data_IF_559467450589
#
_entry.id   IF_559467450589
#
_cell.length_a   1.000
_cell.length_b   1.000
_cell.length_c   1.000
_cell.angle_alpha   90.00
_cell.angle_beta   90.00
_cell.angle_gamma   90.00
#
_symmetry.space_group_name_H-M   'P 1'
#
loop_
_entity.id
_entity.type
_entity.pdbx_description
1 polymer ?
#
# COMPACT_ATOMS: atom_id res chain seq x y z
N UNK A 1 -29.80 53.95 -59.82
CA UNK A 1 -29.55 53.97 -58.20
C UNK A 1 -27.96 52.78 -58.89
N UNK A 2 -26.74 53.91 -58.82
CA UNK A 2 -25.36 53.42 -59.45
C UNK A 2 -24.74 53.32 -57.75
N UNK A 3 -24.48 51.76 -57.42
CA UNK A 3 -23.84 51.23 -56.09
C UNK A 3 -22.83 51.74 -55.54
N UNK A 4 -22.18 52.39 -54.62
CA UNK A 4 -20.93 52.85 -54.66
C UNK A 4 -19.70 51.92 -54.84
N UNK A 5 -18.95 51.59 -55.68
CA UNK A 5 -18.14 50.81 -55.88
C UNK A 5 -16.84 50.55 -54.35
N UNK A 6 -17.03 51.61 -53.54
CA UNK A 6 -15.74 51.96 -52.58
C UNK A 6 -16.86 51.12 -51.36
N UNK A 7 -18.04 50.87 -51.40
CA UNK A 7 -19.08 50.18 -50.18
C UNK A 7 -18.27 48.26 -50.64
N UNK A 8 -18.15 47.64 -51.54
CA UNK A 8 -17.99 46.52 -51.66
C UNK A 8 -16.53 46.15 -51.55
N UNK A 9 -15.39 47.04 -51.50
CA UNK A 9 -14.40 47.17 -51.16
C UNK A 9 -13.80 47.36 -49.95
N UNK A 10 -15.03 47.71 -48.97
CA UNK A 10 -15.01 47.54 -47.32
C UNK A 10 -15.30 46.31 -47.20
N UNK A 11 -16.61 46.00 -47.62
CA UNK A 11 -16.71 44.32 -47.34
C UNK A 11 -15.68 43.26 -46.95
N UNK A 12 -14.77 43.26 -48.35
CA UNK A 12 -14.02 42.29 -48.56
C UNK A 12 -12.66 42.57 -47.11
N UNK A 13 -12.54 43.75 -46.71
CA UNK A 13 -11.40 43.78 -45.88
C UNK A 13 -11.52 43.19 -44.48
N UNK A 14 -12.53 42.77 -44.30
CA UNK A 14 -12.75 42.17 -42.62
C UNK A 14 -13.41 40.74 -42.66
N UNK A 15 -13.06 39.73 -43.38
CA UNK A 15 -13.30 38.16 -43.35
C UNK A 15 -12.05 38.04 -42.32
N UNK A 16 -11.92 37.15 -41.48
CA UNK A 16 -11.20 36.92 -39.97
C UNK A 16 -10.06 35.93 -41.12
N UNK A 17 -9.25 36.25 -41.48
CA UNK A 17 -8.13 35.29 -42.19
C UNK A 17 -8.09 34.21 -40.25
N UNK A 18 -8.35 33.23 -40.77
CA UNK A 18 -8.16 32.09 -39.73
C UNK A 18 -6.68 31.51 -40.28
N UNK A 19 -5.61 32.73 -39.03
CA UNK A 19 -4.09 32.39 -39.44
C UNK A 19 -4.34 30.48 -39.05
N UNK A 20 -3.23 30.33 -39.86
CA UNK A 20 -2.96 28.94 -39.82
C UNK A 20 -2.44 29.04 -38.33
N UNK A 21 -1.68 29.97 -37.70
CA UNK A 21 -1.24 29.94 -36.02
C UNK A 21 -2.52 29.94 -35.16
N UNK A 22 -3.61 30.66 -35.73
CA UNK A 22 -4.93 30.22 -34.28
C UNK A 22 -5.22 28.39 -34.58
N UNK A 23 -4.72 27.92 -36.00
CA UNK A 23 -5.43 26.82 -35.88
C UNK A 23 -4.21 25.54 -35.44
N UNK A 24 -2.88 26.13 -35.59
CA UNK A 24 -2.06 25.79 -34.60
C UNK A 24 -2.53 25.40 -33.26
N UNK A 25 -2.40 26.76 -32.74
CA UNK A 25 -2.84 26.71 -31.26
C UNK A 25 -3.70 26.18 -30.69
N UNK A 26 -5.01 25.85 -31.51
CA UNK A 26 -6.42 25.44 -31.05
C UNK A 26 -5.93 23.65 -31.13
N UNK A 27 -5.07 23.25 -32.11
CA UNK A 27 -4.68 21.65 -32.38
C UNK A 27 -3.72 21.83 -31.12
N UNK A 28 -2.86 22.67 -30.30
CA UNK A 28 -1.87 22.41 -29.06
C UNK A 28 -2.97 22.28 -27.94
N UNK A 29 -3.57 23.41 -27.48
CA UNK A 29 -4.63 23.53 -27.05
C UNK A 29 -5.30 21.80 -26.29
N UNK A 30 -6.03 20.98 -27.40
CA UNK A 30 -6.83 20.21 -27.64
C UNK A 30 -5.91 18.79 -27.10
N UNK A 31 -4.20 18.90 -27.88
CA UNK A 31 -3.59 17.65 -27.12
C UNK A 31 -3.49 17.90 -25.59
N UNK A 32 -2.49 18.86 -25.59
CA UNK A 32 -2.63 19.30 -23.82
C UNK A 32 -4.09 18.63 -23.24
N UNK A 33 -5.16 19.24 -23.59
CA UNK A 33 -6.10 18.69 -22.67
C UNK A 33 -6.36 17.62 -22.85
N UNK A 34 -6.16 16.88 -23.30
CA UNK A 34 -6.33 15.19 -23.94
C UNK A 34 -5.25 14.62 -22.72
N UNK A 35 -4.06 15.22 -22.63
CA UNK A 35 -2.92 14.50 -22.03
C UNK A 35 -3.21 14.65 -20.28
N UNK A 36 -4.34 15.79 -20.17
CA UNK A 36 -4.77 16.01 -18.61
C UNK A 36 -5.18 15.46 -18.52
N UNK A 37 -6.77 14.76 -18.77
CA UNK A 37 -7.61 14.03 -19.01
C UNK A 37 -7.28 12.34 -18.89
N UNK A 38 -6.35 12.40 -19.70
CA UNK A 38 -5.25 10.49 -19.69
C UNK A 38 -4.45 10.52 -18.36
N UNK A 39 -4.06 11.66 -17.84
CA UNK A 39 -3.46 11.89 -16.95
C UNK A 39 -3.86 11.54 -15.13
N UNK A 40 -4.94 12.87 -15.17
CA UNK A 40 -6.09 12.54 -14.28
C UNK A 40 -7.48 11.50 -14.26
N UNK A 41 -7.70 10.67 -15.55
CA UNK A 41 -8.14 9.65 -15.47
C UNK A 41 -6.95 8.45 -14.93
N UNK A 42 -5.72 8.70 -15.53
CA UNK A 42 -4.70 7.54 -14.76
C UNK A 42 -4.31 7.33 -13.32
N UNK A 43 -4.31 8.75 -12.78
CA UNK A 43 -3.99 8.92 -11.60
C UNK A 43 -5.64 8.51 -10.52
N UNK A 44 -6.83 8.65 -11.41
CA UNK A 44 -8.01 8.36 -10.97
C UNK A 44 -7.87 6.44 -10.51
N UNK A 45 -7.83 6.02 -11.82
CA UNK A 45 -7.68 4.78 -12.03
C UNK A 45 -6.49 4.27 -10.99
N UNK A 46 -5.67 4.67 -10.69
CA UNK A 46 -4.26 4.37 -9.35
C UNK A 46 -5.26 4.48 -8.03
N UNK A 47 -5.81 5.71 -7.85
CA UNK A 47 -6.42 6.18 -6.33
C UNK A 47 -7.72 4.88 -6.00
N UNK A 48 -8.45 4.96 -7.14
CA UNK A 48 -9.82 4.22 -7.33
C UNK A 48 -9.25 2.28 -6.97
N UNK A 49 -8.20 1.95 -7.81
CA UNK A 49 -7.81 0.59 -7.66
C UNK A 49 -6.92 0.55 -6.17
N UNK A 50 -6.84 1.21 -5.23
CA UNK A 50 -6.40 1.18 -4.07
C UNK A 50 -7.65 0.76 -3.08
N UNK A 51 -6.97 -0.58 -2.99
CA UNK A 51 -8.06 -1.67 -1.98
C UNK A 51 -9.28 -1.89 -2.12
N UNK A 52 -9.98 -2.87 -3.23
CA UNK A 52 -10.80 -3.68 -3.21
C UNK A 52 -11.08 -4.55 -2.45
N UNK A 53 -11.62 -4.47 -1.73
CA UNK A 53 -12.04 -5.50 -0.09
C UNK A 53 -12.45 -6.95 -0.79
N UNK A 54 -12.58 -6.98 -1.76
CA UNK A 54 -13.47 -8.27 -2.37
C UNK A 54 -11.93 -9.01 -2.71
N UNK A 55 -11.27 -8.98 -3.16
CA UNK A 55 -9.45 -9.68 -2.87
C UNK A 55 -9.19 -10.46 -1.89
N UNK A 56 -9.78 -10.12 -0.53
CA UNK A 56 -9.46 -10.30 0.90
C UNK A 56 -10.90 -11.69 0.72
N UNK A 57 -11.87 -11.74 0.16
CA UNK A 57 -12.91 -12.53 0.12
C UNK A 57 -12.32 -14.06 -0.10
N UNK A 58 -11.90 -14.03 -1.11
CA UNK A 58 -11.71 -14.87 -2.53
C UNK A 58 -10.52 -15.95 -1.66
N UNK A 59 -9.73 -15.34 -0.69
CA UNK A 59 -8.39 -16.39 -0.31
C UNK A 59 -9.44 -16.95 0.55
N UNK A 60 -10.26 -17.22 1.70
CA UNK A 60 -10.95 -17.79 2.51
C UNK A 60 -11.78 -19.23 2.26
N UNK A 61 -10.86 -19.37 0.96
CA UNK A 61 -11.22 -20.92 1.04
C UNK A 61 -10.57 -21.75 1.09
N UNK A 62 -9.36 -21.56 1.79
CA UNK A 62 -8.39 -22.86 2.28
C UNK A 62 -7.67 -22.31 3.55
N UNK A 63 -7.86 -22.90 5.02
CA UNK A 63 -6.80 -22.78 5.91
C UNK A 63 -5.59 -22.70 5.45
N UNK A 64 -4.93 -21.23 4.84
CA UNK A 64 -3.39 -21.45 4.55
C UNK A 64 -3.22 -20.93 6.51
N UNK A 65 -2.20 -21.97 7.04
CA UNK A 65 -1.44 -22.01 7.99
C UNK A 65 -0.62 -20.36 7.66
N UNK A 66 -0.44 -19.74 8.89
CA UNK A 66 0.23 -18.57 8.66
C UNK A 66 1.44 -18.85 8.73
N UNK A 67 2.85 -18.55 8.12
CA UNK A 67 4.07 -18.49 8.09
C UNK A 67 4.23 -17.06 8.93
N UNK A 68 5.26 -17.56 9.92
CA UNK A 68 5.13 -16.48 11.30
C UNK A 68 7.16 -16.50 10.98
N UNK A 69 7.79 -15.20 11.07
CA UNK A 69 9.26 -15.31 11.84
C UNK A 69 9.28 -14.27 13.53
N UNK A 70 9.90 -14.90 13.84
CA UNK A 70 10.09 -14.99 15.09
C UNK A 70 11.38 -14.64 16.20
N UNK A 71 11.70 -13.10 16.04
CA UNK A 71 13.10 -12.55 16.15
C UNK A 71 13.24 -11.84 17.93
N UNK A 72 14.11 -12.27 18.37
CA UNK A 72 14.71 -11.75 19.55
C UNK A 72 15.13 -10.75 19.83
N UNK A 73 14.10 -9.60 20.45
CA UNK A 73 14.33 -7.62 20.18
C UNK A 73 14.70 -7.63 21.86
N UNK A 74 14.49 -8.18 22.64
CA UNK A 74 14.82 -7.97 24.18
C UNK A 74 16.18 -8.70 24.46
N UNK A 75 16.89 -9.24 23.48
CA UNK A 75 18.53 -10.11 24.19
C UNK A 75 18.40 -10.76 25.33
N UNK A 76 17.35 -11.95 25.80
CA UNK A 76 17.33 -12.32 26.75
C UNK A 76 16.97 -13.82 26.22
N UNK A 77 18.11 -14.94 26.46
CA UNK A 77 18.08 -16.28 25.67
C UNK A 77 16.86 -17.19 26.07
N UNK A 78 16.34 -17.86 25.16
CA UNK A 78 15.38 -19.19 25.21
C UNK A 78 13.76 -18.37 25.15
N UNK A 79 13.70 -16.82 24.70
CA UNK A 79 12.56 -16.26 24.69
C UNK A 79 12.43 -16.49 23.56
N UNK A 80 13.15 -16.26 22.29
CA UNK A 80 12.53 -16.32 21.36
C UNK A 80 11.68 -18.18 21.06
N UNK A 81 12.28 -18.73 21.60
CA UNK A 81 12.36 -20.19 21.66
C UNK A 81 10.85 -20.90 22.44
N UNK A 82 10.81 -19.92 23.37
CA UNK A 82 9.57 -20.31 23.71
C UNK A 82 7.96 -19.45 23.32
N UNK A 83 8.06 -18.37 22.47
CA UNK A 83 7.04 -17.70 21.55
C UNK A 83 7.03 -18.58 20.46
N UNK A 84 8.08 -18.90 20.03
CA UNK A 84 7.65 -20.14 18.91
C UNK A 84 7.26 -21.16 19.30
N UNK A 85 7.59 -21.86 20.54
CA UNK A 85 6.35 -23.35 20.99
C UNK A 85 5.21 -22.84 21.07
N UNK A 86 4.69 -21.32 21.92
CA UNK A 86 3.50 -21.02 22.22
C UNK A 86 2.76 -20.83 21.10
N UNK A 87 3.32 -19.98 19.51
CA UNK A 87 2.65 -20.14 18.24
C UNK A 87 2.58 -21.49 18.10
N UNK A 88 3.34 -22.58 17.47
CA UNK A 88 3.19 -23.48 17.04
C UNK A 88 2.30 -24.73 17.61
N UNK A 89 1.81 -24.51 19.04
CA UNK A 89 0.48 -25.20 19.46
C UNK A 89 -0.47 -24.57 19.22
N UNK A 90 -0.35 -23.27 18.65
CA UNK A 90 -1.90 -22.54 17.93
C UNK A 90 -2.01 -22.26 16.31
N UNK A 91 -1.33 -23.12 15.65
CA UNK A 91 -1.31 -23.63 14.67
C UNK A 91 -0.65 -22.65 13.22
N UNK A 92 -0.11 -21.84 13.90
CA UNK A 92 1.01 -21.00 13.22
C UNK A 92 2.45 -22.17 13.08
N UNK A 93 2.97 -21.26 11.45
CA UNK A 93 3.97 -22.46 11.05
C UNK A 93 4.92 -20.88 11.47
N UNK A 94 5.84 -21.30 12.25
CA UNK A 94 7.34 -20.20 12.80
C UNK A 94 8.32 -21.20 11.40
N UNK A 95 8.44 -20.34 10.53
CA UNK A 95 9.93 -20.96 9.78
C UNK A 95 10.90 -20.16 9.68
N UNK A 96 11.01 -18.87 10.57
CA UNK A 96 12.83 -18.39 11.10
C UNK A 96 12.23 -18.02 13.01
N UNK A 97 13.36 -18.64 12.80
CA UNK A 97 13.65 -17.63 14.26
C UNK A 97 14.98 -17.51 14.44
N UNK A 98 15.47 -15.95 15.19
CA UNK A 98 16.22 -15.54 15.44
C UNK A 98 16.61 -14.74 16.08
N UNK A 99 17.80 -13.68 15.81
CA UNK A 99 18.21 -12.48 17.00
C UNK A 99 17.36 -10.95 15.93
N UNK A 100 16.82 -10.25 16.50
CA UNK A 100 16.93 -9.07 16.15
C UNK A 100 18.39 -8.05 15.36
N UNK A 101 18.14 -7.14 14.89
CA UNK A 101 19.09 -6.33 14.55
C UNK A 101 19.86 -5.28 16.05
N UNK A 102 18.56 -5.47 17.15
CA UNK A 102 18.62 -4.69 18.15
C UNK A 102 18.21 -5.29 19.25
N UNK A 103 18.62 -5.39 20.75
CA UNK A 103 18.00 -5.66 21.69
C UNK A 103 17.47 -4.69 22.81
N UNK A 104 17.37 -3.61 22.22
CA UNK A 104 17.12 -2.36 23.11
C UNK A 104 15.31 -2.51 22.40
N UNK A 105 14.84 -2.88 22.15
CA UNK A 105 13.05 -3.61 21.32
C UNK A 105 12.25 -3.00 23.20
N UNK A 106 11.69 -1.61 23.40
CA UNK A 106 11.31 -1.92 24.54
C UNK A 106 9.64 -2.54 24.24
N UNK A 107 8.71 -2.33 23.40
CA UNK A 107 8.02 -2.99 23.01
C UNK A 107 7.71 -4.39 22.05
N UNK A 108 7.00 -5.60 22.23
CA UNK A 108 7.00 -6.51 20.75
C UNK A 108 6.04 -5.87 19.95
N UNK A 109 6.25 -6.03 18.44
CA UNK A 109 6.03 -5.81 17.63
C UNK A 109 5.82 -6.46 16.49
N UNK A 110 4.41 -6.61 16.10
CA UNK A 110 3.99 -7.64 15.03
C UNK A 110 3.83 -7.07 13.35
N UNK A 111 4.72 -7.42 12.76
CA UNK A 111 4.93 -6.66 11.03
C UNK A 111 4.12 -7.58 10.22
N UNK A 112 3.47 -7.30 9.58
CA UNK A 112 2.06 -7.45 8.52
C UNK A 112 3.38 -7.09 6.84
N UNK A 113 3.65 -8.23 6.61
CA UNK A 113 4.94 -8.59 5.24
C UNK A 113 4.05 -8.86 4.01
N UNK A 114 2.70 -9.08 3.79
CA UNK A 114 2.06 -9.93 2.75
C UNK A 114 0.76 -8.19 2.63
N UNK A 115 0.34 -7.49 3.00
CA UNK A 115 -0.45 -6.42 2.93
C UNK A 115 -1.66 -6.96 3.60
N UNK A 116 -2.08 -8.27 4.16
CA UNK A 116 -2.94 -8.74 4.97
C UNK A 116 -2.80 -8.30 6.55
N UNK A 117 -3.52 -7.36 7.02
CA UNK A 117 -3.18 -6.87 8.55
C UNK A 117 -3.73 -7.44 9.45
N UNK A 118 -4.65 -8.33 8.84
CA UNK A 118 -5.98 -9.36 9.94
C UNK A 118 -5.23 -10.48 10.40
N UNK A 119 -3.40 -11.12 8.95
CA UNK A 119 -3.23 -11.83 9.66
C UNK A 119 -2.12 -11.70 11.36
N UNK A 120 -1.39 -10.27 10.85
CA UNK A 120 -0.84 -9.90 11.52
C UNK A 120 -1.42 -9.45 12.92
N UNK A 121 -2.60 -9.00 12.97
CA UNK A 121 -3.62 -8.96 13.89
C UNK A 121 -3.99 -10.17 14.70
N UNK A 122 -4.18 -11.13 14.19
CA UNK A 122 -4.26 -12.25 14.35
C UNK A 122 -2.87 -13.37 15.29
N UNK A 123 -2.17 -12.82 14.92
CA UNK A 123 -0.86 -12.97 15.48
C UNK A 123 -0.72 -12.20 17.19
N UNK A 124 -1.05 -10.61 17.22
CA UNK A 124 -0.88 -9.96 18.33
C UNK A 124 -2.15 -10.32 19.02
N UNK A 125 -3.45 -10.42 18.89
CA UNK A 125 -4.10 -10.96 19.89
C UNK A 125 -3.85 -12.33 20.48
N UNK A 126 -3.28 -13.36 19.66
CA UNK A 126 -2.88 -14.54 19.68
C UNK A 126 -1.86 -14.34 21.37
N UNK A 127 -0.86 -13.88 20.90
CA UNK A 127 -0.02 -13.31 22.03
C UNK A 127 0.13 -12.01 23.00
N UNK A 128 -1.82 -11.54 22.81
CA UNK A 128 -1.43 -10.41 23.66
C UNK A 128 -1.21 -9.02 23.97
N UNK A 129 -0.84 -9.08 22.64
CA UNK A 129 0.44 -7.79 22.01
C UNK A 129 -0.80 -6.94 21.59
N UNK A 130 -0.69 -5.46 21.84
CA UNK A 130 -1.71 -4.69 21.12
C UNK A 130 -1.75 -4.20 19.60
N UNK A 131 -3.30 -4.35 19.46
CA UNK A 131 -3.44 -3.75 17.58
C UNK A 131 -2.24 -2.31 17.06
N UNK A 132 -2.04 -1.68 18.41
CA UNK A 132 -1.14 -0.60 18.35
C UNK A 132 0.64 -0.72 18.42
N UNK A 133 0.54 -1.97 18.20
CA UNK A 133 1.72 -2.30 18.07
C UNK A 133 2.30 -2.97 16.78
N UNK A 134 1.12 -3.23 15.85
CA UNK A 134 1.33 -3.88 14.64
C UNK A 134 1.39 -2.64 13.57
N UNK A 135 2.08 -3.09 12.90
CA UNK A 135 2.00 -2.08 11.69
C UNK A 135 2.73 -2.86 10.39
N UNK A 136 2.53 -2.48 9.26
CA UNK A 136 2.42 -2.58 7.74
C UNK A 136 3.56 -2.37 7.18
N UNK A 137 4.47 -3.19 6.70
CA UNK A 137 5.78 -2.84 6.12
C UNK A 137 5.84 -4.21 4.80
N UNK A 138 5.14 -4.07 3.98
CA UNK A 138 4.62 -5.09 2.42
C UNK A 138 6.24 -5.13 2.21
N UNK A 139 6.73 -6.63 2.51
CA UNK A 139 8.10 -6.68 0.99
C UNK A 139 7.88 -7.78 0.94
N UNK A 140 7.86 -7.98 -0.44
CA UNK A 140 7.55 -9.29 -1.87
C UNK A 140 8.60 -10.24 -1.83
N UNK A 141 9.57 -10.28 -1.22
CA UNK A 141 10.99 -10.53 -0.90
C UNK A 141 11.16 -11.67 0.36
N UNK A 142 10.16 -11.08 1.28
CA UNK A 142 9.43 -12.04 2.38
C UNK A 142 8.77 -13.39 2.17
N UNK A 143 9.38 -14.39 2.25
CA UNK A 143 8.71 -15.54 1.73
C UNK A 143 8.06 -15.83 3.30
N UNK A 144 7.24 -15.12 3.94
CA UNK A 144 6.50 -15.50 5.13
C UNK A 144 5.06 -14.34 5.14
N UNK A 145 4.68 -14.35 6.21
CA UNK A 145 3.26 -13.43 6.11
C UNK A 145 3.16 -12.70 7.37
N UNK A 146 4.13 -12.61 8.47
CA UNK A 146 4.12 -11.66 9.98
C UNK A 146 5.67 -11.99 9.99
N UNK A 147 6.12 -11.14 10.72
CA UNK A 147 7.63 -10.98 11.51
C UNK A 147 6.92 -10.68 13.17
N UNK A 148 7.99 -11.20 14.17
CA UNK A 148 7.19 -10.76 15.48
C UNK A 148 8.56 -10.11 15.85
N UNK A 149 8.62 -9.19 16.11
CA UNK A 149 9.84 -8.86 17.23
C UNK A 149 9.30 -8.45 18.85
N UNK A 150 9.99 -10.03 19.17
CA UNK A 150 9.98 -9.71 20.95
C UNK A 150 10.50 -8.42 21.67
N UNK A 151 10.02 -7.95 22.24
CA UNK A 151 10.37 -6.66 23.17
C UNK A 151 10.75 -7.02 24.83
N UNK A 152 10.99 -5.84 25.13
CA UNK A 152 11.19 -6.06 26.53
C UNK A 152 9.78 -6.21 27.63
N UNK A 153 9.07 -5.96 26.95
CA UNK A 153 7.68 -6.91 27.24
C UNK A 153 7.24 -8.03 27.67
N UNK A 154 7.94 -8.83 27.11
CA UNK A 154 7.40 -10.38 26.92
C UNK A 154 7.20 -11.13 27.70
N UNK A 155 7.49 -10.57 29.60
CA UNK A 155 6.73 -10.94 30.44
C UNK A 155 5.49 -10.94 30.73
N UNK A 156 4.94 -10.11 30.14
CA UNK A 156 3.55 -9.60 30.27
C UNK A 156 2.47 -10.22 29.23
N UNK A 157 3.24 -11.08 28.50
CA UNK A 157 2.35 -11.40 27.27
C UNK A 157 1.92 -12.95 27.51
N UNK A 158 1.42 -13.32 27.06
CA UNK A 158 0.43 -14.35 26.44
C UNK A 158 1.38 -16.07 27.33
N UNK A 159 2.48 -15.99 26.10
CA UNK A 159 3.75 -16.89 26.21
C UNK A 159 4.46 -17.17 27.93
N UNK A 160 4.19 -16.15 28.60
CA UNK A 160 4.60 -16.23 30.25
C UNK A 160 3.61 -16.20 30.96
N UNK A 161 2.18 -16.19 30.52
CA UNK A 161 1.46 -15.97 32.08
C UNK A 161 0.83 -17.47 31.74
#
# INVERSE_FOLDING_TARGET
>A
MKENPLEEKLSEVNKPNKSLTGIFLNIVILLLASIVIFMSYSLYSKLSTGRKPEAYLKDKAKPRILQVEVLNGCGISGVADRFTDYLRRRNFDVVQIGNYISYDVEKSIVIDRTGNMLNAFKVADTLGISRSNVIQQVNSNYFLDVSLIIGKDFNILKPYQ
#
